data_IF_814911983329
#
_entry.id   IF_814911983329
#
_cell.length_a   1.000
_cell.length_b   1.000
_cell.length_c   1.000
_cell.angle_alpha   90.00
_cell.angle_beta   90.00
_cell.angle_gamma   90.00
#
_symmetry.space_group_name_H-M   'P 1'
#
loop_
_entity.id
_entity.type
_entity.pdbx_description
1 polymer ?
#
# COMPACT_ATOMS: atom_id res chain seq x y z
N UNK A 1 -2.53 -7.91 9.30
CA UNK A 1 -1.90 -8.81 10.27
C UNK A 1 -0.61 -9.00 8.90
N UNK A 2 0.72 -8.61 9.33
CA UNK A 2 1.78 -9.00 8.58
C UNK A 2 2.66 -10.43 8.84
N UNK A 3 1.68 -11.67 9.65
CA UNK A 3 1.55 -12.73 9.52
C UNK A 3 1.33 -13.74 8.83
N UNK A 4 0.19 -13.00 7.76
CA UNK A 4 -0.51 -13.37 6.79
C UNK A 4 -0.30 -12.56 5.49
N UNK A 5 -0.68 -13.47 4.37
CA UNK A 5 -0.26 -12.95 3.05
C UNK A 5 -1.43 -11.90 3.23
N UNK A 6 -1.00 -10.85 1.90
CA UNK A 6 -1.68 -9.41 1.74
C UNK A 6 -2.73 -10.18 1.11
N UNK A 7 -3.38 -11.07 0.26
CA UNK A 7 -4.22 -11.18 -0.16
C UNK A 7 -5.29 -11.88 1.06
N UNK A 8 -4.62 -12.76 1.53
CA UNK A 8 -5.56 -12.72 2.85
C UNK A 8 -6.33 -12.05 3.89
N UNK A 9 -5.26 -11.31 4.05
CA UNK A 9 -5.43 -9.70 5.02
C UNK A 9 -6.27 -9.05 3.90
N UNK A 10 -6.84 -9.18 2.70
CA UNK A 10 -7.91 -8.60 1.99
C UNK A 10 -8.74 -8.87 1.64
N UNK A 11 -8.87 -10.75 1.80
CA UNK A 11 -10.40 -11.02 1.70
C UNK A 11 -11.08 -10.88 3.06
N UNK A 12 -9.85 -10.93 4.23
CA UNK A 12 -10.66 -10.36 5.75
C UNK A 12 -11.36 -9.02 5.60
N UNK A 13 -10.22 -8.15 4.90
CA UNK A 13 -10.83 -6.69 4.99
C UNK A 13 -12.23 -6.47 4.38
N UNK A 14 -12.58 -7.46 3.22
CA UNK A 14 -13.77 -7.28 2.32
C UNK A 14 -14.79 -8.02 3.22
N UNK A 15 -14.37 -8.84 3.82
CA UNK A 15 -16.06 -9.25 4.48
C UNK A 15 -16.42 -8.74 5.66
N UNK A 16 -15.02 -7.88 6.17
CA UNK A 16 -15.36 -7.34 7.38
C UNK A 16 -16.23 -6.34 7.07
N UNK A 17 -15.55 -5.07 5.85
CA UNK A 17 -16.71 -3.74 5.29
C UNK A 17 -17.57 -4.41 5.29
N UNK A 18 -17.83 -5.53 4.12
CA UNK A 18 -19.40 -6.20 3.75
C UNK A 18 -20.51 -6.45 5.09
N UNK A 19 -19.85 -6.54 6.64
CA UNK A 19 -20.54 -6.96 7.55
C UNK A 19 -20.89 -5.75 8.58
N UNK A 20 -19.96 -5.00 8.30
CA UNK A 20 -19.71 -3.45 8.69
C UNK A 20 -20.45 -2.53 8.61
N UNK A 21 -20.59 -2.46 7.19
CA UNK A 21 -21.29 -1.41 6.91
C UNK A 21 -22.90 -1.31 7.30
N UNK A 22 -23.44 -2.81 6.20
CA UNK A 22 -24.91 -2.13 6.54
C UNK A 22 -25.36 -2.05 8.23
N UNK A 23 -24.53 -2.32 9.29
CA UNK A 23 -25.34 -2.55 10.81
C UNK A 23 -24.23 -1.12 11.59
N UNK A 24 -23.92 0.02 10.53
CA UNK A 24 -23.32 1.03 10.71
C UNK A 24 -24.25 1.74 10.89
N UNK A 25 -24.35 2.58 12.46
CA UNK A 25 -25.41 3.46 13.16
C UNK A 25 -25.93 4.20 11.76
N UNK A 26 -25.81 5.18 11.30
CA UNK A 26 -26.11 5.58 10.40
C UNK A 26 -26.11 5.42 8.86
N UNK A 27 -26.99 6.05 8.44
CA UNK A 27 -26.73 5.62 6.82
C UNK A 27 -25.18 6.24 6.54
N UNK A 28 -24.51 5.09 5.75
CA UNK A 28 -23.35 5.61 5.03
C UNK A 28 -23.58 5.97 2.94
N UNK A 29 -22.99 7.23 3.17
CA UNK A 29 -23.98 7.58 1.96
C UNK A 29 -22.04 7.30 0.65
N UNK A 30 -20.64 7.70 1.41
CA UNK A 30 -19.62 7.53 0.76
C UNK A 30 -18.77 7.02 1.87
N UNK A 31 -17.58 5.85 1.24
CA UNK A 31 -16.69 5.52 1.91
C UNK A 31 -15.00 6.28 1.39
N UNK A 32 -14.63 6.53 2.60
CA UNK A 32 -13.18 7.34 1.82
C UNK A 32 -12.33 6.64 2.91
N UNK A 33 -11.01 5.68 1.71
CA UNK A 33 -10.22 4.95 2.76
C UNK A 33 -8.79 5.89 2.35
N UNK A 34 -7.77 5.84 3.97
CA UNK A 34 -6.55 6.29 3.80
C UNK A 34 -5.53 5.66 3.98
N UNK A 35 -4.64 4.85 3.41
CA UNK A 35 -4.40 3.78 3.01
C UNK A 35 -2.65 4.08 3.38
N UNK A 36 -1.82 3.49 4.66
CA UNK A 36 -0.29 3.84 4.95
C UNK A 36 0.23 2.91 4.29
N UNK A 37 1.12 2.67 3.52
CA UNK A 37 2.33 1.08 3.42
C UNK A 37 1.65 0.56 2.82
N UNK A 38 1.77 -0.98 3.58
CA UNK A 38 1.49 -2.27 3.25
C UNK A 38 -0.24 -2.22 3.20
N UNK A 39 -0.76 -1.45 3.89
CA UNK A 39 -2.24 -1.10 3.81
C UNK A 39 -2.81 -0.66 2.34
N UNK A 40 -1.73 -0.39 1.96
CA UNK A 40 -2.40 -0.13 0.48
C UNK A 40 -2.76 -1.28 -0.32
N UNK A 41 -2.00 -1.83 -0.30
CA UNK A 41 -1.74 -3.38 -0.91
C UNK A 41 -3.08 -4.23 -0.50
N UNK A 42 -2.93 -3.71 0.31
CA UNK A 42 -4.43 -4.63 1.44
C UNK A 42 -5.93 -4.02 1.25
N UNK A 43 -5.72 -3.34 0.72
CA UNK A 43 -7.35 -2.19 0.46
C UNK A 43 -7.49 -2.52 -1.31
N UNK A 44 -6.11 -2.80 -2.23
CA UNK A 44 -6.23 -3.10 -3.55
C UNK A 44 -6.76 -4.51 -3.44
N UNK A 45 -6.29 -5.86 -2.36
CA UNK A 45 -6.86 -6.75 -2.94
C UNK A 45 -7.67 -7.11 -2.33
N UNK A 46 -8.57 -6.25 -1.28
CA UNK A 46 -10.27 -6.31 -0.60
C UNK A 46 -10.72 -5.89 -1.61
N UNK A 47 -10.32 -5.19 -2.33
CA UNK A 47 -11.11 -4.23 -3.76
C UNK A 47 -11.33 -5.20 -4.81
N UNK A 48 -10.58 -6.10 -5.48
CA UNK A 48 -10.61 -7.32 -5.98
C UNK A 48 -11.83 -8.53 -5.66
N UNK A 49 -11.19 -9.36 -4.37
CA UNK A 49 -11.69 -10.43 -3.85
C UNK A 49 -13.40 -9.80 -3.44
N UNK A 50 -13.20 -8.15 -3.21
CA UNK A 50 -15.30 -8.18 -3.40
C UNK A 50 -15.67 -7.79 -4.19
N UNK A 51 -15.20 -7.46 -5.72
CA UNK A 51 -15.38 -7.57 -7.33
C UNK A 51 -15.47 -8.97 -7.62
N UNK A 52 -14.66 -9.56 -6.95
CA UNK A 52 -14.85 -11.61 -7.48
C UNK A 52 -16.16 -11.90 -6.55
N UNK A 53 -16.46 -11.46 -5.77
CA UNK A 53 -17.68 -12.20 -4.71
C UNK A 53 -19.20 -11.09 -4.66
N UNK A 54 -18.97 -10.47 -5.54
CA UNK A 54 -20.33 -9.22 -5.84
C UNK A 54 -21.02 -8.48 -4.58
N UNK A 55 -19.38 -8.49 -3.80
CA UNK A 55 -19.67 -7.88 -2.01
C UNK A 55 -20.49 -6.66 -2.70
N UNK A 56 -21.19 -5.31 -1.81
CA UNK A 56 -21.70 -4.43 -1.88
C UNK A 56 -21.23 -3.16 -1.73
N UNK A 57 -20.32 -3.49 -0.78
CA UNK A 57 -19.81 -2.58 0.07
C UNK A 57 -18.83 -1.63 -1.32
N UNK A 58 -17.83 -2.08 -2.50
CA UNK A 58 -16.92 -1.28 -2.77
C UNK A 58 -17.99 -0.25 -3.71
N UNK A 59 -19.28 -0.35 -3.73
CA UNK A 59 -19.97 0.60 -4.68
C UNK A 59 -20.45 2.22 -3.79
N UNK A 60 -19.72 2.41 -2.34
CA UNK A 60 -19.95 3.49 -1.15
C UNK A 60 -18.53 3.86 -1.67
N UNK A 61 -17.61 3.45 -2.06
CA UNK A 61 -15.70 3.96 -2.19
C UNK A 61 -16.38 4.74 -2.82
N UNK A 62 -15.80 5.80 -2.87
CA UNK A 62 -15.79 7.26 -3.54
C UNK A 62 -13.81 7.22 -3.72
N UNK A 63 -12.86 7.80 -2.47
CA UNK A 63 -11.97 7.89 -2.65
C UNK A 63 -10.82 6.66 -1.74
N UNK A 64 -9.60 6.64 -2.68
CA UNK A 64 -8.58 6.32 -2.08
C UNK A 64 -7.23 6.45 -1.99
N UNK A 65 -6.68 6.79 -0.91
CA UNK A 65 -5.37 8.05 -0.63
C UNK A 65 -4.60 6.93 -0.29
N UNK A 66 -3.47 6.63 -1.19
CA UNK A 66 -1.99 5.76 -0.46
C UNK A 66 -1.07 6.67 -0.41
N UNK A 67 -0.60 5.88 1.07
CA UNK A 67 0.68 7.07 1.73
C UNK A 67 1.64 6.10 1.52
N UNK A 68 2.79 6.36 0.75
CA UNK A 68 4.14 5.62 0.91
C UNK A 68 3.79 4.06 0.79
N UNK A 69 2.49 3.55 -0.45
CA UNK A 69 1.93 2.57 -0.40
C UNK A 69 2.88 2.13 -1.51
N UNK A 70 4.13 0.91 -1.43
CA UNK A 70 4.77 -0.09 -2.60
C UNK A 70 4.52 -1.04 -3.27
N UNK A 71 3.70 -0.01 -4.41
CA UNK A 71 2.75 -0.84 -5.36
C UNK A 71 3.83 -1.47 -6.40
N UNK A 72 4.83 -1.49 -6.35
CA UNK A 72 5.69 -2.76 -7.22
C UNK A 72 7.00 -2.78 -6.30
N UNK A 73 6.13 -3.07 -5.07
CA UNK A 73 7.35 -3.52 -3.86
C UNK A 73 8.10 -3.00 -3.49
N UNK A 74 9.11 -3.55 -2.83
CA UNK A 74 10.17 -2.57 -2.34
C UNK A 74 11.24 -3.94 -1.99
N UNK A 75 12.80 -2.93 -2.00
CA UNK A 75 13.60 -3.98 -2.54
C UNK A 75 14.20 -4.66 -1.05
N UNK A 76 14.69 -6.37 -0.78
CA UNK A 76 14.86 -7.06 -0.19
C UNK A 76 15.68 -6.83 0.70
N UNK A 77 16.80 -6.02 0.78
CA UNK A 77 17.89 -4.97 1.37
C UNK A 77 17.45 -4.48 2.72
N UNK A 78 16.08 -3.96 1.81
CA UNK A 78 15.50 -3.06 2.81
C UNK A 78 14.32 -3.79 3.82
N UNK A 79 14.12 -4.89 3.59
CA UNK A 79 12.89 -5.87 4.81
C UNK A 79 13.58 -5.82 6.07
N UNK A 80 15.26 -5.74 6.55
CA UNK A 80 14.68 -5.74 8.08
C UNK A 80 14.33 -4.67 8.29
N UNK A 81 14.47 -3.18 7.57
CA UNK A 81 13.89 -2.13 8.12
C UNK A 81 12.63 -1.96 8.36
N UNK A 82 11.69 -2.49 7.34
CA UNK A 82 10.38 -2.48 7.34
C UNK A 82 9.73 -3.69 8.77
N UNK A 83 10.53 -4.26 8.51
CA UNK A 83 9.96 -5.39 10.40
C UNK A 83 10.04 -4.33 11.79
N UNK A 84 11.34 -3.49 11.47
CA UNK A 84 11.93 -3.08 12.25
C UNK A 84 10.70 -1.02 12.33
N UNK A 85 10.15 -1.15 11.14
CA UNK A 85 9.16 0.18 10.96
C UNK A 85 7.59 0.13 11.41
N UNK A 86 7.14 -1.33 11.24
CA UNK A 86 5.66 -2.01 11.24
C UNK A 86 5.73 -2.21 12.99
N UNK A 87 6.47 -3.02 13.06
CA UNK A 87 6.70 -3.53 14.99
C UNK A 87 6.59 -2.23 16.31
N UNK A 88 7.61 -1.14 15.80
CA UNK A 88 7.98 -0.14 16.91
C UNK A 88 8.81 -1.20 17.61
N UNK A 89 9.79 -0.44 17.57
CA UNK A 89 10.93 -0.75 18.24
C UNK A 89 11.02 -0.62 19.85
N UNK A 90 10.05 -1.50 20.55
CA UNK A 90 10.18 -1.62 21.78
C UNK A 90 11.18 -2.10 22.41
N UNK A 91 11.66 -1.55 23.57
CA UNK A 91 12.89 -2.68 24.33
C UNK A 91 12.24 -4.07 24.33
N UNK A 92 11.12 -4.35 24.56
CA UNK A 92 10.26 -5.85 24.81
C UNK A 92 9.87 -6.73 23.83
N UNK A 93 10.14 -5.91 22.62
CA UNK A 93 9.55 -6.79 21.31
C UNK A 93 11.32 -6.88 20.33
N UNK A 94 11.95 -6.50 20.46
CA UNK A 94 13.44 -6.77 20.40
C UNK A 94 13.98 -8.47 20.10
N UNK A 95 13.77 -9.10 21.26
CA UNK A 95 14.38 -10.40 21.02
C UNK A 95 13.02 -11.00 20.34
N UNK A 96 11.89 -10.68 20.49
CA UNK A 96 11.25 -11.55 19.34
C UNK A 96 11.05 -11.53 17.78
N UNK A 97 11.75 -10.14 17.48
CA UNK A 97 11.48 -9.25 16.49
C UNK A 97 12.75 -10.44 15.39
N UNK A 98 14.13 -10.95 15.81
CA UNK A 98 14.64 -11.42 15.53
C UNK A 98 14.37 -12.91 14.72
N UNK A 99 13.52 -13.90 15.70
CA UNK A 99 12.76 -15.05 15.01
C UNK A 99 11.07 -15.09 14.08
N UNK A 100 10.79 -13.45 14.38
CA UNK A 100 10.02 -13.38 13.01
C UNK A 100 9.73 -13.02 12.06
N UNK A 101 11.04 -11.89 11.37
CA UNK A 101 11.49 -10.74 10.78
C UNK A 101 11.49 -11.68 9.34
N UNK A 102 12.42 -12.79 9.03
CA UNK A 102 13.03 -13.41 7.66
C UNK A 102 11.60 -14.18 7.39
N UNK A 103 9.99 -14.63 8.19
CA UNK A 103 9.41 -15.75 7.70
C UNK A 103 7.84 -15.32 7.16
N UNK A 104 7.47 -13.77 7.84
CA UNK A 104 6.32 -13.01 7.68
C UNK A 104 5.53 -12.98 5.98
N UNK A 105 4.72 -14.13 6.19
CA UNK A 105 4.22 -13.64 4.92
C UNK A 105 3.96 -12.25 4.04
N UNK A 106 3.28 -11.62 4.81
CA UNK A 106 3.01 -10.02 4.48
C UNK A 106 4.50 -9.68 3.94
N UNK A 107 5.37 -9.67 4.81
CA UNK A 107 6.48 -9.05 4.57
C UNK A 107 7.19 -9.39 2.89
N UNK A 108 7.59 -10.76 2.70
CA UNK A 108 7.64 -11.37 1.51
C UNK A 108 7.18 -10.97 0.59
N UNK A 109 5.67 -10.37 0.53
CA UNK A 109 4.79 -10.35 -0.79
C UNK A 109 5.21 -8.65 -0.53
N UNK A 110 5.71 -8.08 0.23
CA UNK A 110 6.49 -6.57 0.01
C UNK A 110 7.56 -6.35 -1.37
N UNK A 111 8.28 -7.75 -1.21
CA UNK A 111 8.93 -8.16 -2.19
C UNK A 111 8.46 -7.39 -3.81
N UNK A 112 7.55 -7.92 -4.52
CA UNK A 112 6.79 -7.36 -5.91
C UNK A 112 5.58 -6.55 -5.51
N UNK A 113 5.07 -6.92 -4.36
CA UNK A 113 3.92 -5.93 -4.04
C UNK A 113 2.66 -6.86 -4.07
N UNK A 114 2.75 -8.28 -3.90
CA UNK A 114 1.74 -9.07 -4.27
C UNK A 114 0.35 -8.72 -3.60
N UNK A 115 -0.71 -9.12 -4.31
CA UNK A 115 -2.14 -9.10 -3.89
C UNK A 115 -2.46 -9.82 -4.03
N UNK A 116 -2.98 -10.96 -4.71
CA UNK A 116 -3.34 -11.67 -5.23
C UNK A 116 -2.94 -13.07 -5.07
N UNK A 117 -3.87 -14.67 -4.56
CA UNK A 117 -3.17 -15.84 -4.33
C UNK A 117 -2.33 -16.54 -5.17
N UNK A 118 -2.53 -16.47 -6.40
CA UNK A 118 -1.90 -15.96 -7.55
C UNK A 118 -0.87 -15.73 -7.79
N UNK A 119 -0.48 -14.28 -7.20
CA UNK A 119 1.23 -13.91 -6.91
C UNK A 119 2.04 -15.25 -6.45
N UNK A 120 1.27 -15.50 -4.98
CA UNK A 120 2.85 -16.98 -4.53
C UNK A 120 2.16 -17.97 -4.27
N UNK A 121 0.95 -18.11 -4.71
CA UNK A 121 0.72 -19.62 -4.77
C UNK A 121 1.67 -20.41 -5.56
N UNK A 122 2.16 -21.62 -4.87
CA UNK A 122 2.81 -22.63 -5.99
C UNK A 122 4.23 -21.91 -6.43
N UNK A 123 4.75 -20.65 -6.03
CA UNK A 123 5.92 -20.02 -5.59
C UNK A 123 7.12 -20.25 -4.76
N UNK A 124 8.10 -20.37 -4.45
CA UNK A 124 9.14 -20.48 -3.59
C UNK A 124 9.03 -19.36 -2.97
N UNK A 125 8.59 -18.46 -2.18
CA UNK A 125 8.94 -17.19 -1.80
C UNK A 125 9.88 -16.95 -1.53
N UNK A 126 11.36 -17.47 -1.93
CA UNK A 126 12.55 -17.17 -1.31
C UNK A 126 13.40 -17.55 -2.82
N UNK A 127 12.82 -17.35 -3.47
CA UNK A 127 13.60 -18.07 -5.12
C UNK A 127 13.24 -16.15 -5.59
N UNK A 128 14.88 -16.06 -6.56
CA UNK A 128 14.76 -14.78 -6.94
C UNK A 128 13.96 -14.96 -8.39
N UNK A 129 12.95 -15.25 -8.74
CA UNK A 129 12.15 -15.02 -9.55
C UNK A 129 11.85 -14.12 -10.35
N UNK A 130 11.30 -13.84 -11.69
CA UNK A 130 11.10 -12.87 -12.13
C UNK A 130 9.81 -12.44 -11.34
N UNK A 131 9.16 -11.04 -11.56
CA UNK A 131 8.21 -10.51 -11.35
C UNK A 131 7.08 -11.19 -12.05
N UNK A 132 6.37 -11.96 -11.69
CA UNK A 132 5.10 -12.37 -12.43
C UNK A 132 3.33 -11.79 -11.94
N UNK A 133 3.68 -11.05 -10.97
CA UNK A 133 1.92 -10.40 -10.72
C UNK A 133 1.11 -10.52 -11.60
N UNK A 134 -0.11 -11.22 -11.50
CA UNK A 134 -0.96 -9.96 -12.32
C UNK A 134 -1.42 -9.35 -11.89
N UNK A 135 -0.76 -8.60 -13.46
CA UNK A 135 -1.97 -6.62 -13.69
C UNK A 135 -3.36 -6.44 -12.55
N UNK A 136 -3.43 -5.93 -11.63
CA UNK A 136 -4.64 -4.80 -11.12
C UNK A 136 -4.81 -3.74 -11.28
N UNK A 137 -5.51 -3.32 -12.24
CA UNK A 137 -5.72 -2.23 -12.32
C UNK A 137 -6.26 -1.51 -10.97
N UNK A 138 -6.43 -0.38 -10.79
CA UNK A 138 -7.38 0.91 -9.61
C UNK A 138 -9.03 0.60 -10.44
N UNK A 139 -9.39 0.24 -9.38
CA UNK A 139 -10.89 0.22 -9.57
C UNK A 139 -11.64 2.27 -10.36
N UNK A 140 -12.22 1.89 -11.60
CA UNK A 140 -12.41 3.35 -12.07
C UNK A 140 -13.46 3.92 -12.04
N UNK A 141 -14.29 3.42 -10.68
CA UNK A 141 -15.36 4.28 -9.91
C UNK A 141 -14.88 4.91 -9.00
N UNK A 142 -13.71 4.87 -8.74
CA UNK A 142 -13.03 5.51 -7.34
C UNK A 142 -12.03 6.12 -7.93
N UNK A 143 -12.09 7.60 -6.81
CA UNK A 143 -10.94 8.34 -6.73
C UNK A 143 -9.62 7.71 -6.20
N UNK A 144 -8.85 7.81 -7.12
CA UNK A 144 -7.46 7.26 -6.34
C UNK A 144 -6.27 7.71 -6.27
N UNK A 145 -5.52 8.62 -5.19
CA UNK A 145 -4.43 9.38 -5.16
C UNK A 145 -3.77 8.71 -4.14
N UNK A 146 -2.06 9.51 -5.03
CA UNK A 146 -1.30 8.71 -3.99
C UNK A 146 0.12 9.80 -3.61
N UNK A 147 0.51 9.36 -2.33
CA UNK A 147 1.74 10.09 -2.29
C UNK A 147 2.99 9.80 -1.73
N UNK A 148 4.23 9.99 -2.46
CA UNK A 148 5.31 9.24 -2.51
C UNK A 148 5.69 10.34 -1.73
N UNK A 149 6.99 9.93 -0.63
CA UNK A 149 7.07 10.44 0.25
C UNK A 149 9.10 10.04 -0.31
N UNK A 150 10.38 10.95 0.14
CA UNK A 150 11.87 10.51 0.06
C UNK A 150 12.52 11.54 1.02
N UNK A 151 13.44 10.93 0.96
CA UNK A 151 14.10 11.71 2.31
C UNK A 151 15.28 12.27 1.84
N UNK A 152 15.08 12.73 0.22
CA UNK A 152 16.16 13.05 -0.57
C UNK A 152 15.51 15.32 -0.08
N UNK A 153 16.65 16.03 -0.17
CA UNK A 153 16.04 17.21 0.14
C UNK A 153 15.88 18.09 -1.03
N UNK A 154 16.21 18.09 -2.66
CA UNK A 154 15.16 18.54 -3.76
C UNK A 154 15.28 17.48 -4.98
N UNK A 155 14.37 17.93 -5.39
CA UNK A 155 13.79 16.85 -6.99
C UNK A 155 15.32 17.15 -7.46
N UNK A 156 15.07 15.25 -8.17
CA UNK A 156 16.39 15.40 -9.23
C UNK A 156 15.91 13.95 -9.73
N UNK A 157 16.06 13.34 -10.70
CA UNK A 157 16.38 12.14 -11.76
C UNK A 157 16.73 11.25 -10.97
N UNK A 158 17.94 11.22 -9.97
CA UNK A 158 18.60 10.20 -9.30
C UNK A 158 17.88 9.92 -7.62
N UNK A 159 17.50 10.97 -7.03
CA UNK A 159 16.66 11.27 -6.51
C UNK A 159 15.39 10.90 -6.20
N UNK A 160 14.61 10.60 -7.35
CA UNK A 160 13.33 10.16 -7.34
C UNK A 160 13.41 9.34 -7.62
N UNK A 161 14.34 8.79 -8.02
CA UNK A 161 14.46 7.11 -8.39
C UNK A 161 14.84 6.21 -7.78
N UNK A 162 15.97 6.51 -6.91
CA UNK A 162 16.67 5.76 -6.29
C UNK A 162 16.36 6.00 -4.49
N UNK A 163 16.10 7.10 -4.78
CA UNK A 163 15.86 7.71 -3.17
C UNK A 163 14.19 7.29 -2.49
N UNK A 164 13.96 6.78 -1.40
CA UNK A 164 12.40 6.89 -1.31
C UNK A 164 12.37 7.56 -0.09
N UNK A 165 11.79 7.14 0.81
CA UNK A 165 11.69 7.21 2.33
C UNK A 165 11.80 6.95 3.15
N UNK A 166 12.84 6.07 2.72
CA UNK A 166 13.60 4.96 3.40
C UNK A 166 13.47 3.38 3.23
N UNK A 167 12.28 3.38 2.78
CA UNK A 167 11.75 1.90 2.90
C UNK A 167 10.78 1.62 1.13
N UNK A 168 10.16 2.47 0.79
CA UNK A 168 9.77 2.42 -0.52
C UNK A 168 9.89 3.21 -1.45
N UNK A 169 10.66 2.60 -2.90
CA UNK A 169 11.10 3.31 -3.95
C UNK A 169 9.91 4.87 -4.14
N UNK A 170 10.50 6.04 -4.42
CA UNK A 170 9.10 6.71 -5.27
C UNK A 170 8.24 6.32 -6.45
N UNK A 171 9.05 6.05 -7.28
CA UNK A 171 8.47 5.30 -8.69
C UNK A 171 7.70 3.76 -7.88
N UNK A 172 7.78 3.00 -6.62
CA UNK A 172 6.72 2.49 -6.49
C UNK A 172 5.72 2.60 -6.08
N UNK A 173 6.01 3.69 -4.95
CA UNK A 173 4.79 4.61 -4.81
C UNK A 173 3.69 5.10 -5.10
N UNK A 174 4.84 5.97 -6.27
CA UNK A 174 3.44 6.39 -7.27
C UNK A 174 3.25 5.26 -8.80
N UNK A 175 3.15 3.88 -8.31
CA UNK A 175 2.53 2.79 -9.18
C UNK A 175 3.85 3.09 -10.89
N UNK A 176 4.64 3.38 -10.73
CA UNK A 176 5.37 3.93 -11.91
C UNK A 176 6.02 2.36 -11.82
N UNK A 177 6.38 1.28 -13.35
CA UNK A 177 6.95 0.08 -13.67
C UNK A 177 7.35 0.10 -14.88
N UNK A 178 8.26 -0.59 -15.00
CA UNK A 178 8.83 -0.66 -16.35
C UNK A 178 8.46 -1.22 -17.39
N UNK A 179 7.75 -2.33 -17.00
CA UNK A 179 6.21 -2.73 -17.84
C UNK A 179 5.13 -2.11 -17.90
N UNK A 180 4.83 -1.32 -18.62
CA UNK A 180 4.19 -0.61 -18.98
C UNK A 180 2.44 -1.08 -18.68
N UNK A 181 1.95 -2.38 -18.43
CA UNK A 181 0.92 -3.06 -18.67
C UNK A 181 0.67 -3.37 -17.15
N UNK A 182 1.60 -3.62 -16.62
CA UNK A 182 1.57 -3.10 -14.75
C UNK A 182 1.67 -2.06 -14.46
N UNK A 183 2.20 -1.02 -14.56
CA UNK A 183 2.33 0.58 -14.60
C UNK A 183 0.80 0.51 -14.06
N UNK A 184 0.78 1.59 -12.64
CA UNK A 184 -1.13 2.11 -12.26
C UNK A 184 -1.03 3.07 -12.65
N UNK A 185 -1.86 3.66 -13.52
CA UNK A 185 -2.64 4.96 -13.66
C UNK A 185 -2.97 5.87 -12.70
N UNK A 186 -2.60 6.83 -11.95
CA UNK A 186 -2.98 7.76 -11.72
C UNK A 186 -2.76 9.20 -12.50
N UNK A 187 -3.74 9.50 -12.16
CA UNK A 187 -3.60 10.86 -13.07
C UNK A 187 -2.68 12.12 -12.72
N UNK A 188 -2.53 12.71 -12.92
CA UNK A 188 -0.80 13.69 -12.37
C UNK A 188 -1.45 14.69 -11.46
N UNK A 189 -2.74 15.08 -11.27
CA UNK A 189 -3.10 16.03 -10.26
C UNK A 189 -3.60 15.32 -8.94
N UNK A 190 -3.68 13.74 -9.18
CA UNK A 190 -3.47 13.18 -7.96
C UNK A 190 -2.15 12.31 -7.15
N UNK A 191 -1.42 12.65 -7.84
CA UNK A 191 0.10 12.52 -7.44
C UNK A 191 0.86 13.62 -6.78
N UNK A 192 1.36 13.34 -5.78
CA UNK A 192 1.95 14.61 -5.43
C UNK A 192 3.41 13.55 -4.40
N UNK A 193 4.52 14.34 -4.71
CA UNK A 193 6.07 14.14 -4.12
C UNK A 193 6.07 14.69 -2.74
N UNK A 194 6.55 14.24 -1.65
CA UNK A 194 6.98 14.76 -0.31
C UNK A 194 8.27 15.11 0.07
N UNK A 195 8.84 15.69 -0.05
CA UNK A 195 10.77 15.73 0.34
C UNK A 195 11.32 15.74 1.94
N UNK A 196 12.28 15.49 2.04
CA UNK A 196 12.81 15.56 3.30
C UNK A 196 11.94 14.87 4.36
N UNK A 197 11.50 13.87 3.94
CA UNK A 197 10.16 12.99 4.89
C UNK A 197 10.51 11.37 4.69
N UNK A 198 10.42 10.78 5.75
CA UNK A 198 10.32 9.46 6.05
C UNK A 198 9.37 9.05 5.77
N UNK A 199 8.95 7.73 5.91
CA UNK A 199 7.94 6.77 5.67
C UNK A 199 7.17 6.36 7.15
N UNK A 200 7.72 6.67 8.00
CA UNK A 200 6.66 6.91 8.96
C UNK A 200 6.00 8.21 9.42
N UNK A 201 7.13 9.38 8.98
CA UNK A 201 6.46 10.92 9.00
C UNK A 201 5.34 11.36 8.27
N UNK A 202 4.91 10.49 7.26
CA UNK A 202 3.94 10.44 6.55
C UNK A 202 2.44 10.43 7.03
N UNK A 203 2.79 9.78 8.33
CA UNK A 203 1.73 9.35 8.92
C UNK A 203 1.01 10.95 10.25
N UNK A 204 1.92 11.94 10.16
CA UNK A 204 2.10 12.67 11.25
C UNK A 204 2.56 14.52 10.57
N UNK A 205 3.22 13.99 9.88
CA UNK A 205 3.34 15.79 8.70
C UNK A 205 2.00 16.48 8.37
N UNK A 206 1.85 17.53 9.24
CA UNK A 206 0.58 18.30 8.76
C UNK A 206 0.12 18.84 7.26
N UNK A 207 1.70 18.42 6.78
CA UNK A 207 1.54 19.26 4.89
C UNK A 207 0.88 18.02 4.17
N UNK A 208 0.47 17.11 4.89
CA UNK A 208 -0.03 15.35 4.34
C UNK A 208 -1.32 15.66 4.43
N UNK A 209 -1.56 15.92 6.01
CA UNK A 209 -2.85 16.25 6.30
C UNK A 209 -4.03 17.25 5.32
N UNK A 210 -2.78 18.73 5.38
CA UNK A 210 -3.95 19.45 4.46
C UNK A 210 -3.84 18.97 2.70
N UNK A 211 -2.89 18.88 2.32
CA UNK A 211 -3.32 17.48 1.13
C UNK A 211 -3.97 16.79 0.89
N UNK A 212 -4.13 16.42 1.60
CA UNK A 212 -5.63 15.25 2.03
C UNK A 212 -6.83 15.84 1.84
N UNK A 213 -6.72 16.55 2.79
CA UNK A 213 -7.96 17.88 3.15
C UNK A 213 -8.14 18.44 1.78
N UNK A 214 -7.12 18.76 1.14
CA UNK A 214 -7.55 19.69 -0.26
C UNK A 214 -8.14 19.18 -1.20
N UNK A 215 -7.51 17.92 -1.55
CA UNK A 215 -7.78 16.54 -2.71
C UNK A 215 -9.92 15.81 -2.14
N UNK A 216 -10.03 16.02 -0.89
CA UNK A 216 -11.45 15.53 0.04
C UNK A 216 -12.28 16.49 -0.57
N UNK A 217 -11.96 18.22 -0.59
CA UNK A 217 -12.78 18.84 0.19
C UNK A 217 -12.98 19.33 -1.81
N UNK A 218 -14.47 19.29 -2.27
CA UNK A 218 -14.56 20.38 -3.79
C UNK A 218 -14.19 21.73 -3.42
N UNK A 219 -13.59 21.67 -4.49
CA UNK A 219 -13.79 23.67 -5.26
C UNK A 219 -14.91 24.02 -5.26
#
# INVERSE_FOLDING_TARGET
NSGMHISQNGRELAKQLEQLLPHWPTTIEELTVVAHSMGGLVIRSAIYYAKEQDMAWPSLLKNIIFLGTPHHGAPLEKVGNWVDALMGSTPFTRPFNALGKIRSAGITDLRFGNILDEDWQGTDRFDLAKDQRKAVPLPDSVTCFCVAATTAEKRGPLADRLIGDGLVPVNSALGRHGEAHKAIAFDSEQQWIIYRTNHMELLSRPEVTRKIIAWLTPA
#
